data_IF_635158229670
#
_entry.id   IF_635158229670
#
_cell.length_a   1.000
_cell.length_b   1.000
_cell.length_c   1.000
_cell.angle_alpha   90.00
_cell.angle_beta   90.00
_cell.angle_gamma   90.00
#
_symmetry.space_group_name_H-M   'P 1'
#
loop_
_entity.id
_entity.type
_entity.pdbx_description
1 polymer ?
#
# COMPACT_ATOMS: atom_id res chain seq x y z
N UNK A 1 20.54 -36.30 -55.77
CA UNK A 1 20.17 -36.84 -54.13
C UNK A 1 21.04 -35.96 -53.38
N UNK A 2 20.68 -34.64 -53.55
CA UNK A 2 21.95 -33.48 -52.88
C UNK A 2 20.67 -32.45 -52.38
N UNK A 3 19.69 -32.48 -52.94
CA UNK A 3 18.70 -31.11 -52.75
C UNK A 3 18.38 -31.53 -51.24
N UNK A 4 18.14 -32.79 -50.51
CA UNK A 4 17.68 -32.86 -49.13
C UNK A 4 18.33 -32.28 -48.17
N UNK A 5 19.44 -32.65 -48.28
CA UNK A 5 20.56 -31.99 -47.20
C UNK A 5 20.62 -30.57 -46.64
N UNK A 6 20.14 -30.00 -47.85
CA UNK A 6 20.24 -27.91 -47.32
C UNK A 6 19.33 -27.60 -46.56
N UNK A 7 18.03 -28.11 -46.80
CA UNK A 7 16.63 -27.68 -46.46
C UNK A 7 16.76 -27.93 -44.75
N UNK A 8 17.70 -28.72 -44.42
CA UNK A 8 17.41 -29.63 -42.93
C UNK A 8 18.46 -28.59 -42.33
N UNK A 9 19.69 -28.66 -42.40
CA UNK A 9 20.31 -27.28 -42.20
C UNK A 9 19.85 -25.80 -41.70
N UNK A 10 19.67 -25.67 -43.06
CA UNK A 10 19.03 -24.20 -42.55
C UNK A 10 17.73 -24.12 -41.51
N UNK A 11 16.79 -25.17 -41.27
CA UNK A 11 15.91 -25.04 -40.47
C UNK A 11 16.75 -25.41 -39.42
N UNK A 12 17.40 -26.13 -39.25
CA UNK A 12 17.89 -26.00 -37.85
C UNK A 12 18.79 -24.85 -37.29
N UNK A 13 19.07 -23.93 -38.38
CA UNK A 13 20.18 -22.65 -37.94
C UNK A 13 19.23 -21.77 -37.77
N UNK A 14 17.89 -21.72 -38.52
CA UNK A 14 16.71 -20.87 -38.20
C UNK A 14 16.43 -20.98 -36.67
N UNK A 15 16.14 -22.32 -36.33
CA UNK A 15 15.81 -22.42 -35.17
C UNK A 15 16.64 -22.41 -33.74
N UNK A 16 17.90 -22.49 -34.24
CA UNK A 16 19.32 -22.16 -33.41
C UNK A 16 18.80 -20.07 -33.06
N UNK A 17 18.73 -19.60 -34.29
CA UNK A 17 18.59 -18.78 -34.21
C UNK A 17 17.52 -17.62 -33.89
N UNK A 18 16.74 -18.40 -33.72
CA UNK A 18 15.40 -18.02 -32.59
C UNK A 18 15.65 -18.28 -31.37
N UNK A 19 16.04 -19.12 -30.77
CA UNK A 19 16.50 -19.39 -29.73
C UNK A 19 17.24 -18.41 -28.90
N UNK A 20 18.44 -17.91 -29.33
CA UNK A 20 19.12 -17.39 -29.26
C UNK A 20 18.51 -15.82 -28.52
N UNK A 21 17.81 -15.21 -30.01
CA UNK A 21 17.27 -13.97 -29.91
C UNK A 21 16.30 -14.23 -28.50
N UNK A 22 15.28 -15.15 -28.71
CA UNK A 22 14.68 -15.47 -27.57
C UNK A 22 15.47 -15.23 -26.07
N UNK A 23 16.39 -15.85 -25.90
CA UNK A 23 17.41 -15.56 -24.60
C UNK A 23 17.98 -14.07 -24.84
N UNK A 24 18.44 -13.72 -25.48
CA UNK A 24 18.80 -12.31 -25.47
C UNK A 24 17.69 -11.59 -25.26
N UNK A 25 16.51 -11.58 -25.80
CA UNK A 25 15.67 -10.71 -25.14
C UNK A 25 14.90 -11.12 -23.90
N UNK A 26 15.40 -12.21 -23.24
CA UNK A 26 15.03 -12.24 -22.32
C UNK A 26 15.66 -11.84 -21.29
N UNK A 27 17.26 -12.21 -20.80
CA UNK A 27 18.22 -11.45 -20.67
C UNK A 27 18.25 -9.95 -20.66
N UNK A 28 17.43 -9.08 -21.72
CA UNK A 28 17.23 -7.99 -21.63
C UNK A 28 15.98 -7.46 -20.64
N UNK A 29 15.02 -7.92 -21.24
CA UNK A 29 13.74 -7.67 -20.21
C UNK A 29 14.20 -7.96 -18.50
N UNK A 30 14.87 -9.04 -18.14
CA UNK A 30 15.54 -9.25 -16.96
C UNK A 30 16.23 -8.05 -16.43
N UNK A 31 17.15 -7.87 -17.23
CA UNK A 31 18.14 -6.70 -16.60
C UNK A 31 17.14 -5.50 -16.10
N UNK A 32 16.31 -5.09 -16.98
CA UNK A 32 15.64 -4.16 -17.03
C UNK A 32 14.25 -4.20 -15.74
N UNK A 33 14.06 -5.32 -15.44
CA UNK A 33 12.53 -5.31 -14.69
C UNK A 33 13.42 -5.64 -13.24
N UNK A 34 14.28 -6.51 -13.23
CA UNK A 34 15.10 -6.96 -11.80
C UNK A 34 15.10 -6.12 -11.20
N UNK A 35 15.85 -4.94 -11.21
CA UNK A 35 15.89 -3.78 -10.22
C UNK A 35 14.51 -3.09 -9.55
N UNK A 36 13.21 -3.41 -10.30
CA UNK A 36 12.52 -2.44 -10.00
C UNK A 36 11.65 -3.31 -9.21
N UNK A 37 11.64 -4.79 -9.48
CA UNK A 37 11.01 -5.89 -8.50
C UNK A 37 12.14 -5.87 -7.49
N UNK A 38 12.99 -5.81 -7.22
CA UNK A 38 13.60 -5.57 -6.17
C UNK A 38 13.67 -4.63 -5.50
N UNK A 39 13.34 -3.46 -5.71
CA UNK A 39 13.00 -2.14 -5.26
C UNK A 39 11.32 -2.10 -4.26
N UNK A 40 10.74 -3.31 -5.56
CA UNK A 40 9.44 -3.24 -4.85
C UNK A 40 9.56 -3.63 -3.22
N UNK A 41 9.98 -5.21 -3.44
CA UNK A 41 10.50 -6.39 -2.47
C UNK A 41 11.07 -5.73 -1.20
N UNK A 42 11.91 -5.19 -1.17
CA UNK A 42 12.39 -3.87 -0.35
C UNK A 42 11.67 -3.41 0.19
N UNK A 43 10.78 -2.39 -0.54
CA UNK A 43 9.25 -1.38 0.07
C UNK A 43 8.97 -2.18 1.52
N UNK A 44 8.26 -3.77 0.38
CA UNK A 44 7.50 -4.65 1.32
C UNK A 44 8.24 -4.85 2.61
N UNK A 45 9.42 -5.49 2.81
CA UNK A 45 10.55 -5.81 3.59
C UNK A 45 10.84 -4.89 4.99
N UNK A 46 10.69 -3.46 4.35
CA UNK A 46 11.20 -2.04 5.35
C UNK A 46 9.74 -1.48 6.33
N UNK A 47 8.54 -1.79 5.14
CA UNK A 47 7.55 -1.37 5.72
C UNK A 47 6.98 -2.43 7.18
N UNK A 48 7.42 -3.83 6.71
CA UNK A 48 6.70 -4.89 7.82
C UNK A 48 8.17 -4.69 9.17
N UNK A 49 9.43 -4.45 8.73
CA UNK A 49 10.55 -4.69 9.45
C UNK A 49 10.40 -3.32 10.10
N UNK A 50 9.76 -2.34 10.33
CA UNK A 50 9.68 -1.17 11.22
C UNK A 50 8.49 -1.33 11.65
N UNK A 51 7.87 -1.54 11.65
CA UNK A 51 6.69 -2.01 12.25
C UNK A 51 6.35 -3.50 13.03
N UNK A 52 7.55 -4.02 13.03
CA UNK A 52 7.51 -5.49 13.49
C UNK A 52 7.35 -5.62 15.42
N UNK A 53 7.73 -5.06 15.96
CA UNK A 53 7.47 -4.86 18.00
C UNK A 53 6.10 -4.53 17.58
N UNK A 54 5.33 -3.63 17.11
CA UNK A 54 3.96 -3.10 17.25
C UNK A 54 2.88 -4.53 16.77
N UNK A 55 3.08 -5.13 15.58
CA UNK A 55 2.29 -6.10 14.43
C UNK A 55 2.14 -7.45 15.72
N UNK A 56 4.20 -8.05 15.49
CA UNK A 56 4.01 -9.42 16.75
C UNK A 56 3.76 -9.53 18.04
N UNK A 57 4.41 -8.27 18.94
CA UNK A 57 3.74 -8.25 20.21
C UNK A 57 2.31 -7.64 20.32
N UNK A 58 1.62 -7.72 19.30
CA UNK A 58 0.46 -7.13 19.87
C UNK A 58 0.28 -5.90 20.33
N UNK A 59 0.84 -5.00 20.18
CA UNK A 59 0.95 -3.51 20.73
C UNK A 59 0.38 -2.65 19.91
N UNK A 60 -0.83 -2.44 20.90
CA UNK A 60 -1.79 -1.36 20.04
C UNK A 60 -0.31 0.20 19.93
N UNK A 61 -0.54 0.73 18.01
CA UNK A 61 0.04 1.95 18.34
C UNK A 61 -1.37 3.18 18.85
N UNK A 62 -0.84 3.70 19.91
CA UNK A 62 -1.34 4.45 20.67
C UNK A 62 -1.40 5.63 19.35
N UNK A 63 -2.72 6.33 19.09
CA UNK A 63 -2.75 7.15 18.22
C UNK A 63 -4.11 7.81 19.62
N UNK A 64 -3.50 9.14 19.37
CA UNK A 64 -4.26 10.37 20.08
C UNK A 64 -5.60 10.30 20.07
N UNK A 65 -5.95 10.72 18.75
CA UNK A 65 -7.05 11.30 18.36
C UNK A 65 -8.16 10.77 18.29
N UNK A 66 -7.43 9.20 17.57
CA UNK A 66 -8.63 7.93 17.46
C UNK A 66 -8.87 7.38 18.66
N UNK A 67 -8.31 7.82 19.97
CA UNK A 67 -8.81 7.43 21.00
C UNK A 67 -9.39 8.60 21.74
N UNK A 68 -9.43 9.27 21.44
CA UNK A 68 -9.88 10.50 21.65
C UNK A 68 -11.58 10.76 20.80
N UNK A 69 -11.41 10.58 19.77
CA UNK A 69 -12.61 9.86 18.84
C UNK A 69 -13.78 8.82 19.51
N UNK A 70 -12.91 7.67 19.98
CA UNK A 70 -13.73 6.71 21.04
C UNK A 70 -14.34 7.53 21.53
N UNK A 71 -13.73 8.27 22.86
CA UNK A 71 -14.43 8.61 24.25
C UNK A 71 -15.23 9.51 23.57
N UNK A 72 -15.15 10.66 22.29
CA UNK A 72 -16.44 11.34 21.88
C UNK A 72 -17.54 10.43 21.71
N UNK A 73 -17.36 9.69 20.73
CA UNK A 73 -18.41 8.52 20.81
C UNK A 73 -19.12 7.81 21.28
N UNK A 74 -18.64 7.67 22.23
CA UNK A 74 -18.57 6.63 23.32
C UNK A 74 -20.80 6.93 23.53
N UNK A 75 -20.93 7.83 23.84
CA UNK A 75 -22.91 8.31 24.29
C UNK A 75 -23.56 7.74 22.97
N UNK A 76 -22.69 8.14 21.60
CA UNK A 76 -23.36 7.74 20.73
C UNK A 76 -23.75 6.32 20.47
N UNK A 77 -22.52 5.26 20.68
CA UNK A 77 -22.56 4.00 20.89
C UNK A 77 -23.34 3.43 21.85
N UNK A 78 -23.70 3.90 22.92
CA UNK A 78 -24.69 3.77 24.14
C UNK A 78 -26.11 4.02 23.68
N UNK A 79 -26.23 5.00 23.43
CA UNK A 79 -27.86 5.22 22.84
C UNK A 79 -28.25 4.38 21.70
N UNK A 80 -27.35 3.89 20.72
CA UNK A 80 -27.71 2.79 19.59
C UNK A 80 -28.33 1.56 19.81
N UNK A 81 -26.73 1.02 21.22
CA UNK A 81 -27.28 -0.28 21.63
C UNK A 81 -28.40 -0.31 22.76
N UNK A 82 -28.83 0.45 23.25
CA UNK A 82 -29.86 0.87 24.18
C UNK A 82 -31.49 0.56 23.31
N UNK A 83 -31.18 1.71 22.09
CA UNK A 83 -32.66 1.15 21.37
C UNK A 83 -32.44 1.10 20.35
N UNK A 84 -30.97 0.84 19.82
CA UNK A 84 -30.81 -0.01 18.08
C UNK A 84 -31.21 0.79 17.37
N UNK A 85 -31.32 2.21 17.85
CA UNK A 85 -31.21 3.62 16.89
C UNK A 85 -29.64 4.47 16.53
N UNK A 86 -29.81 5.20 15.55
CA UNK A 86 -28.63 5.88 15.62
C UNK A 86 -28.71 7.01 16.21
N UNK A 87 -28.59 7.73 17.29
CA UNK A 87 -28.47 9.38 17.48
C UNK A 87 -28.12 10.27 16.44
N UNK A 88 -28.59 11.42 16.16
CA UNK A 88 -28.15 11.94 15.39
C UNK A 88 -27.72 13.59 15.78
N UNK A 89 -27.68 13.44 17.34
CA UNK A 89 -26.82 14.59 18.28
C UNK A 89 -26.37 13.71 19.34
N UNK A 90 -25.27 14.53 19.75
CA UNK A 90 -24.40 13.79 21.10
C UNK A 90 -24.51 15.34 21.80
N UNK A 91 -24.33 15.26 23.32
CA UNK A 91 -23.79 16.22 24.39
C UNK A 91 -22.25 16.10 24.74
N UNK A 92 -21.98 15.03 24.31
CA UNK A 92 -20.43 14.65 25.06
C UNK A 92 -19.75 15.44 24.55
N UNK A 93 -19.45 16.16 23.30
CA UNK A 93 -18.56 17.30 23.13
C UNK A 93 -19.33 18.70 23.07
N UNK A 94 -18.50 19.89 23.54
CA UNK A 94 -19.20 21.49 22.82
C UNK A 94 -20.34 21.89 23.52
N UNK A 95 -21.00 20.90 24.37
CA UNK A 95 -22.33 21.28 24.99
C UNK A 95 -23.47 20.86 23.92
N UNK A 96 -22.91 20.16 23.08
CA UNK A 96 -23.82 19.55 21.96
C UNK A 96 -23.50 19.63 20.70
N UNK A 97 -23.92 18.77 19.68
CA UNK A 97 -23.52 18.64 18.18
C UNK A 97 -23.95 17.96 17.82
N UNK A 98 -24.27 17.88 16.51
CA UNK A 98 -24.52 17.07 15.42
C UNK A 98 -23.17 15.61 15.15
N UNK A 99 -23.95 14.39 15.40
CA UNK A 99 -23.12 13.24 14.94
C UNK A 99 -22.45 13.37 13.83
N UNK A 100 -23.07 13.89 12.98
CA UNK A 100 -23.00 13.89 11.45
C UNK A 100 -21.36 13.99 11.22
N UNK A 101 -20.54 15.39 12.50
CA UNK A 101 -19.66 16.00 12.31
C UNK A 101 -18.66 15.58 12.91
N UNK A 102 -18.96 14.33 13.98
CA UNK A 102 -17.60 13.83 14.02
C UNK A 102 -16.95 12.55 14.12
N UNK A 103 -18.19 11.80 13.61
CA UNK A 103 -17.20 9.95 12.70
C UNK A 103 -19.44 9.82 11.95
N UNK A 104 -18.78 10.42 10.94
CA UNK A 104 -20.32 10.16 10.00
C UNK A 104 -20.17 8.54 9.71
N UNK A 105 -20.83 7.77 10.58
CA UNK A 105 -21.03 6.08 10.00
C UNK A 105 -22.89 5.99 9.48
N UNK A 106 -22.60 6.42 7.80
CA UNK A 106 -24.00 5.83 7.22
C UNK A 106 -23.49 4.43 6.66
N UNK A 107 -25.06 3.82 6.68
CA UNK A 107 -24.87 2.47 6.14
C UNK A 107 -24.41 2.69 4.77
N UNK A 108 -24.58 3.39 3.79
CA UNK A 108 -23.46 3.79 2.50
C UNK A 108 -22.51 3.44 2.88
N UNK A 109 -21.65 3.87 3.61
CA UNK A 109 -20.23 3.94 4.08
C UNK A 109 -19.82 2.71 4.05
N UNK A 110 -20.72 1.34 4.27
CA UNK A 110 -19.83 -0.12 4.32
C UNK A 110 -19.63 -0.48 3.35
N UNK A 111 -19.91 0.08 1.87
CA UNK A 111 -19.08 -0.17 0.81
C UNK A 111 -17.51 0.28 0.93
N UNK A 112 -17.89 1.56 0.92
CA UNK A 112 -16.14 2.19 1.08
C UNK A 112 -15.30 1.72 1.83
N UNK A 113 -15.62 1.20 3.49
CA UNK A 113 -15.02 0.22 3.97
C UNK A 113 -14.74 -1.03 3.53
N UNK A 114 -15.41 -1.61 2.75
CA UNK A 114 -14.79 -2.68 2.39
C UNK A 114 -14.13 -2.27 0.96
N UNK A 115 -13.80 -1.43 0.25
CA UNK A 115 -13.18 -1.09 -0.96
C UNK A 115 -11.65 -0.53 -0.39
N UNK A 116 -11.88 0.09 1.06
CA UNK A 116 -10.89 0.54 2.42
C UNK A 116 -10.18 -0.82 2.45
N UNK A 117 -10.60 -1.87 2.86
CA UNK A 117 -10.14 -3.18 3.79
C UNK A 117 -9.10 -4.04 2.14
N UNK A 118 -9.60 -4.00 1.23
CA UNK A 118 -9.24 -4.43 0.09
C UNK A 118 -8.02 -3.94 -0.44
N UNK A 119 -8.04 -2.23 -0.08
CA UNK A 119 -7.47 -0.99 -0.76
C UNK A 119 -5.86 -1.34 -0.07
N UNK A 120 -6.18 -1.53 1.29
CA UNK A 120 -5.22 -2.05 2.70
C UNK A 120 -4.66 -3.70 2.50
N UNK A 121 -5.33 -4.13 1.49
CA UNK A 121 -4.61 -5.75 1.66
C UNK A 121 -5.55 -6.60 2.82
N UNK A 122 -6.24 -6.32 3.63
CA UNK A 122 -6.03 -6.36 5.42
C UNK A 122 -4.85 -6.55 6.22
N UNK A 123 -4.17 -5.38 6.04
CA UNK A 123 -2.79 -5.11 6.63
C UNK A 123 -3.28 -3.99 7.46
N UNK A 124 -2.06 -3.91 8.74
CA UNK A 124 -2.36 -2.64 9.32
C UNK A 124 -2.26 -1.84 8.48
N UNK A 125 -3.19 -0.31 8.58
CA UNK A 125 -2.85 1.01 8.34
C UNK A 125 -1.75 1.46 7.59
N UNK A 126 -1.26 1.36 9.02
CA UNK A 126 0.50 2.09 9.25
C UNK A 126 1.08 1.78 8.08
N UNK A 127 1.25 0.05 7.88
CA UNK A 127 2.03 -0.37 7.22
C UNK A 127 2.30 -0.51 6.02
N UNK A 128 0.99 -0.39 5.52
CA UNK A 128 0.22 -0.06 4.01
C UNK A 128 0.37 1.09 3.81
N UNK A 129 0.57 1.80 4.63
CA UNK A 129 0.35 4.12 4.11
C UNK A 129 1.99 3.61 3.71
N UNK A 130 2.88 3.66 4.58
CA UNK A 130 4.39 3.65 4.09
C UNK A 130 4.88 2.78 3.01
N UNK A 131 3.95 1.66 2.82
CA UNK A 131 4.20 1.05 1.86
C UNK A 131 4.18 1.77 0.04
N UNK A 132 3.09 2.12 0.58
CA UNK A 132 1.68 2.81 -0.59
C UNK A 132 2.89 4.18 -0.68
N UNK A 133 3.55 4.97 0.10
CA UNK A 133 3.98 6.49 -0.17
C UNK A 133 5.30 5.91 -0.51
N UNK A 134 6.08 4.82 -0.68
CA UNK A 134 7.48 4.03 -1.22
C UNK A 134 7.38 4.31 -2.47
N UNK A 135 6.13 3.38 -2.80
CA UNK A 135 5.91 2.84 -3.96
C UNK A 135 4.87 4.25 -5.05
N UNK A 136 4.47 4.78 -4.82
CA UNK A 136 3.98 6.06 -5.37
C UNK A 136 4.83 7.14 -5.65
N UNK A 137 6.17 7.34 -4.68
CA UNK A 137 7.15 8.42 -5.18
C UNK A 137 8.13 7.56 -5.92
N UNK A 138 8.08 5.97 -5.47
CA UNK A 138 9.20 5.31 -6.75
C UNK A 138 8.92 5.26 -8.11
N UNK A 139 7.56 5.33 -8.81
CA UNK A 139 7.04 5.46 -9.74
C UNK A 139 7.13 6.74 -9.95
N UNK A 140 6.80 7.62 -9.43
CA UNK A 140 7.09 9.59 -9.62
C UNK A 140 8.27 9.65 -10.32
N UNK A 141 9.12 9.17 -9.65
CA UNK A 141 11.05 9.40 -10.03
C UNK A 141 11.17 8.11 -11.16
N UNK A 142 10.46 6.86 -11.26
CA UNK A 142 10.98 6.09 -12.61
C UNK A 142 10.34 7.16 -13.99
N UNK A 143 8.77 7.65 -14.11
CA UNK A 143 8.08 8.32 -14.42
C UNK A 143 9.24 9.77 -15.18
N UNK A 144 10.03 10.16 -14.29
CA UNK A 144 11.02 11.14 -14.76
C UNK A 144 11.91 10.99 -15.19
N UNK A 145 12.34 9.40 -15.36
CA UNK A 145 14.10 8.58 -15.62
C UNK A 145 14.68 8.34 -15.17
N UNK A 146 14.42 8.82 -13.79
CA UNK A 146 15.85 8.07 -12.88
C UNK A 146 15.97 6.61 -13.07
N UNK A 147 17.09 6.28 -12.41
CA UNK A 147 17.37 4.41 -12.30
C UNK A 147 16.46 4.04 -11.28
N UNK A 148 16.17 2.66 -11.13
CA UNK A 148 15.71 2.10 -10.63
C UNK A 148 16.17 2.27 -8.97
N UNK A 149 17.06 2.43 -8.87
CA UNK A 149 18.29 2.42 -7.20
C UNK A 149 17.95 4.07 -6.63
N UNK A 150 18.10 4.95 -7.54
CA UNK A 150 17.76 5.91 -7.38
C UNK A 150 16.00 6.90 -6.97
N UNK A 151 15.31 6.35 -7.58
CA UNK A 151 13.97 5.79 -7.71
C UNK A 151 13.56 5.19 -6.26
N UNK A 152 14.66 3.91 -5.86
CA UNK A 152 14.45 3.14 -4.45
C UNK A 152 14.53 4.23 -3.66
N UNK A 153 16.16 4.86 -3.58
CA UNK A 153 16.08 5.56 -2.34
C UNK A 153 15.43 6.66 -1.57
N UNK A 154 14.73 7.57 -3.34
CA UNK A 154 13.92 8.43 -3.27
C UNK A 154 12.56 8.52 -2.65
N UNK A 155 12.36 7.05 -2.75
CA UNK A 155 11.00 6.45 -2.37
C UNK A 155 10.91 6.19 -0.85
N UNK A 156 11.91 5.81 -0.43
CA UNK A 156 12.49 5.64 0.85
C UNK A 156 12.32 6.92 1.67
N UNK A 157 13.35 7.94 1.41
CA UNK A 157 13.50 8.85 2.33
C UNK A 157 12.03 9.49 2.14
N UNK A 158 11.29 9.67 1.27
CA UNK A 158 10.06 10.10 1.23
C UNK A 158 9.03 9.97 1.90
N UNK A 159 8.63 8.22 2.34
CA UNK A 159 7.93 7.81 3.65
C UNK A 159 8.33 7.85 4.36
N UNK A 160 10.04 7.67 4.78
CA UNK A 160 10.43 7.91 6.00
C UNK A 160 10.40 9.55 6.45
N UNK A 161 9.83 10.49 5.90
CA UNK A 161 9.85 11.32 6.20
C UNK A 161 9.23 11.95 7.35
N UNK A 162 9.56 13.12 8.26
CA UNK A 162 9.22 13.18 9.31
C UNK A 162 7.75 13.62 9.60
N UNK A 163 6.89 14.00 8.29
CA UNK A 163 5.36 14.42 7.92
C UNK A 163 4.70 13.07 7.91
N UNK A 164 4.97 12.24 7.70
CA UNK A 164 4.55 11.04 8.25
C UNK A 164 4.31 10.23 9.29
N UNK A 165 5.53 10.30 9.90
CA UNK A 165 5.76 9.68 11.21
C UNK A 165 4.82 10.70 12.21
N UNK A 166 4.61 12.15 11.61
CA UNK A 166 3.74 12.88 12.53
C UNK A 166 2.25 12.48 12.71
N UNK A 167 1.79 11.59 11.30
CA UNK A 167 0.46 12.07 11.26
C UNK A 167 -0.52 10.35 11.75
N UNK A 168 0.93 9.27 11.84
CA UNK A 168 0.51 8.11 12.06
C UNK A 168 0.16 8.50 13.58
N UNK A 169 1.27 8.71 14.22
CA UNK A 169 0.51 8.56 15.89
C UNK A 169 -0.37 9.59 15.97
N UNK A 170 -0.92 10.42 15.49
CA UNK A 170 -1.86 11.62 15.73
C UNK A 170 -3.65 10.75 15.45
N UNK A 171 -3.18 9.42 13.94
CA UNK A 171 -4.27 8.72 14.06
C UNK A 171 -4.87 9.42 12.55
N UNK A 172 -4.15 9.79 11.92
CA UNK A 172 -4.33 10.66 10.36
C UNK A 172 -4.07 10.03 9.36
N UNK A 173 -4.46 8.10 9.21
CA UNK A 173 -3.99 7.43 8.39
C UNK A 173 -4.27 7.96 7.16
N UNK A 174 -5.44 8.46 6.86
CA UNK A 174 -5.95 9.16 5.65
C UNK A 174 -5.61 10.14 4.60
#
# INVERSE_FOLDING_TARGET
>A
MIVVGLGAECNKSVIILNYQLSFINYQYIMKKILPDLIAILAFIILSFAYFFPADIESRILFQHDSVAGVGAGQESKEYLERTGERTRWTNSIFGGMPTYQMSPSYDSTKTLKWVEKVYQLYLPGYVVLTFIMMLGFYILLRAFGLSAWLAGLGGIIWAFSSYFFILIPAGHIW
#
